data_IF_116885570179
#
_entry.id   IF_116885570179
#
_cell.length_a   1.000
_cell.length_b   1.000
_cell.length_c   1.000
_cell.angle_alpha   90.00
_cell.angle_beta   90.00
_cell.angle_gamma   90.00
#
_symmetry.space_group_name_H-M   'P 1'
#
loop_
_entity.id
_entity.type
_entity.pdbx_description
1 polymer ?
#
# COMPACT_ATOMS: atom_id res chain seq x y z
N UNK A 1 -27.31 -16.93 9.28
CA UNK A 1 -28.18 -15.80 8.48
C UNK A 1 -27.38 -14.17 8.64
N UNK A 2 -26.50 -14.30 10.16
CA UNK A 2 -25.64 -12.73 10.84
C UNK A 2 -24.87 -12.82 10.24
N UNK A 3 -24.08 -13.40 10.16
CA UNK A 3 -22.34 -12.85 9.57
C UNK A 3 -22.63 -12.95 8.07
N UNK A 4 -23.54 -13.30 7.26
CA UNK A 4 -23.85 -12.83 5.92
C UNK A 4 -24.57 -11.93 5.72
N UNK A 5 -25.43 -11.01 6.34
CA UNK A 5 -25.96 -9.75 6.38
C UNK A 5 -24.96 -8.58 6.72
N UNK A 6 -23.69 -9.08 7.96
CA UNK A 6 -22.61 -8.26 8.01
C UNK A 6 -21.98 -8.24 7.21
N UNK A 7 -21.37 -9.23 6.46
CA UNK A 7 -20.38 -8.93 5.57
C UNK A 7 -21.13 -8.53 4.09
N UNK A 8 -22.56 -8.71 3.79
CA UNK A 8 -23.09 -7.63 2.77
C UNK A 8 -23.04 -6.56 3.16
N UNK A 9 -23.59 -5.93 4.03
CA UNK A 9 -23.65 -4.94 4.96
C UNK A 9 -22.08 -3.85 4.60
N UNK A 10 -21.25 -4.61 5.15
CA UNK A 10 -19.45 -4.07 4.68
C UNK A 10 -19.40 -4.14 3.75
N UNK A 11 -19.26 -5.23 2.60
CA UNK A 11 -19.26 -4.97 1.11
C UNK A 11 -19.98 -3.88 0.32
N UNK A 12 -21.59 -3.50 0.90
CA UNK A 12 -22.13 -2.18 0.47
C UNK A 12 -21.44 -1.12 0.46
N UNK A 13 -21.10 -1.08 2.21
CA UNK A 13 -20.20 0.18 2.03
C UNK A 13 -19.19 0.26 1.67
N UNK A 14 -18.18 -0.54 1.24
CA UNK A 14 -17.02 -0.55 0.49
C UNK A 14 -17.35 0.20 -0.93
N UNK A 15 -18.56 -0.36 -1.05
CA UNK A 15 -18.66 0.03 -2.67
C UNK A 15 -19.04 1.64 -2.60
N UNK A 16 -19.88 1.78 -2.06
CA UNK A 16 -20.23 3.40 -1.58
C UNK A 16 -18.84 4.02 -1.14
N UNK A 17 -18.16 3.47 -0.16
CA UNK A 17 -16.84 4.36 0.05
C UNK A 17 -16.14 4.69 -1.09
N UNK A 18 -16.02 3.53 -1.64
CA UNK A 18 -14.82 3.63 -3.14
C UNK A 18 -15.18 4.44 -4.04
N UNK A 19 -16.72 4.11 -4.23
CA UNK A 19 -17.36 5.90 -5.41
C UNK A 19 -17.38 6.80 -4.58
N UNK A 20 -17.23 6.98 -3.35
CA UNK A 20 -17.28 8.88 -2.81
C UNK A 20 -15.60 8.98 -2.86
N UNK A 21 -14.63 8.31 -2.78
CA UNK A 21 -12.93 8.66 -2.38
C UNK A 21 -12.49 8.90 -4.14
N UNK A 22 -13.13 7.90 -4.77
CA UNK A 22 -12.71 7.72 -6.26
C UNK A 22 -13.47 8.75 -7.43
N UNK A 23 -14.90 9.27 -6.80
CA UNK A 23 -15.37 10.42 -7.49
C UNK A 23 -14.76 11.73 -6.98
N UNK A 24 -14.32 11.91 -5.69
CA UNK A 24 -13.62 13.20 -5.28
C UNK A 24 -11.91 13.00 -5.67
N UNK A 25 -11.53 12.19 -6.08
CA UNK A 25 -10.38 12.01 -6.70
C UNK A 25 -10.11 12.53 -8.07
N UNK A 26 -11.35 11.85 -8.65
CA UNK A 26 -11.76 12.45 -10.11
C UNK A 26 -12.18 13.81 -10.16
N UNK A 27 -13.03 14.39 -9.34
CA UNK A 27 -13.23 15.93 -9.85
C UNK A 27 -11.85 16.41 -9.54
N UNK A 28 -11.62 16.03 -8.46
CA UNK A 28 -10.09 17.23 -7.76
C UNK A 28 -9.40 17.12 -8.91
N UNK A 29 -8.70 16.11 -9.48
CA UNK A 29 -7.71 15.73 -10.57
C UNK A 29 -8.07 16.66 -11.85
N UNK A 30 -9.52 16.47 -12.19
CA UNK A 30 -10.19 17.23 -13.06
C UNK A 30 -10.22 18.80 -12.82
N UNK A 31 -10.25 19.10 -12.02
CA UNK A 31 -9.95 20.82 -11.87
C UNK A 31 -8.71 21.27 -12.29
N UNK A 32 -7.54 20.46 -12.32
CA UNK A 32 -6.16 20.84 -12.76
C UNK A 32 -6.33 21.13 -14.61
N UNK A 33 -5.72 21.96 -14.66
CA UNK A 33 -5.21 22.46 -16.17
C UNK A 33 -5.19 21.32 -16.84
N UNK A 34 -6.08 20.96 -17.94
CA UNK A 34 -6.08 20.07 -18.93
C UNK A 34 -4.36 20.03 -19.74
N UNK A 35 -3.41 18.63 -19.60
CA UNK A 35 -2.53 18.76 -19.99
C UNK A 35 -2.02 19.02 -21.86
N UNK A 36 -2.15 20.18 -22.24
CA UNK A 36 -2.27 20.28 -23.26
C UNK A 36 -0.53 20.33 -24.26
N UNK A 37 0.09 20.19 -22.99
CA UNK A 37 1.54 20.58 -23.43
C UNK A 37 1.75 19.20 -24.51
N UNK A 38 2.33 19.79 -25.46
CA UNK A 38 3.14 18.74 -26.54
C UNK A 38 4.23 18.67 -25.99
N UNK A 39 4.81 16.94 -25.77
CA UNK A 39 6.21 16.64 -25.96
C UNK A 39 6.81 16.88 -27.17
N UNK A 40 8.42 16.80 -26.89
CA UNK A 40 9.06 17.12 -28.16
C UNK A 40 9.12 16.22 -29.05
N UNK A 41 9.00 16.14 -30.60
CA UNK A 41 8.22 15.02 -31.06
C UNK A 41 7.10 14.73 -31.42
N UNK A 42 6.29 15.50 -30.82
CA UNK A 42 4.41 14.97 -30.68
C UNK A 42 3.82 15.81 -31.48
N UNK A 43 2.86 15.14 -32.47
CA UNK A 43 1.95 16.00 -33.22
C UNK A 43 0.98 16.43 -32.34
N UNK A 44 0.56 17.74 -32.35
CA UNK A 44 -0.06 18.64 -31.32
C UNK A 44 -1.65 18.23 -31.66
N UNK A 45 -1.53 17.91 -33.27
CA UNK A 45 -2.78 17.73 -33.45
C UNK A 45 -3.52 16.01 -33.11
N UNK A 46 -2.64 14.98 -33.03
CA UNK A 46 -2.77 13.95 -32.49
C UNK A 46 -3.12 13.78 -30.85
N UNK A 47 -2.36 14.90 -30.06
CA UNK A 47 -2.44 14.99 -28.75
C UNK A 47 -3.97 15.35 -28.85
N UNK A 48 -4.59 16.75 -29.21
CA UNK A 48 -5.58 17.21 -29.48
C UNK A 48 -7.02 16.09 -29.55
N UNK A 49 -6.70 15.36 -30.96
CA UNK A 49 -7.39 14.31 -30.78
C UNK A 49 -7.74 13.21 -30.35
N UNK A 50 -6.73 12.99 -29.61
CA UNK A 50 -6.70 12.10 -28.37
C UNK A 50 -7.63 12.72 -26.98
N UNK A 51 -7.48 13.50 -26.83
CA UNK A 51 -7.65 14.33 -25.98
C UNK A 51 -9.76 14.69 -25.91
N UNK A 52 -9.70 14.41 -27.13
CA UNK A 52 -11.25 15.00 -27.61
C UNK A 52 -11.83 13.17 -27.45
N UNK A 53 -11.32 12.25 -27.99
CA UNK A 53 -11.17 11.14 -28.39
C UNK A 53 -11.52 10.19 -26.91
N UNK A 54 -11.12 11.01 -25.68
CA UNK A 54 -11.46 10.83 -24.07
C UNK A 54 -12.41 11.22 -23.86
N UNK A 55 -13.04 12.10 -24.74
CA UNK A 55 -13.74 13.18 -24.06
C UNK A 55 -13.96 14.45 -23.09
N UNK A 56 -12.46 14.50 -22.83
CA UNK A 56 -11.79 15.90 -22.44
C UNK A 56 -11.91 17.13 -22.58
N UNK A 57 -12.01 17.69 -23.93
CA UNK A 57 -12.20 18.78 -25.04
C UNK A 57 -13.51 18.10 -25.78
N UNK A 58 -13.75 18.99 -26.46
CA UNK A 58 -14.45 19.11 -28.07
C UNK A 58 -14.45 20.31 -28.67
N UNK A 59 -14.50 20.14 -29.92
CA UNK A 59 -14.70 21.81 -30.37
C UNK A 59 -13.62 21.98 -31.19
N UNK A 60 -12.45 21.52 -31.23
CA UNK A 60 -10.85 21.59 -31.13
C UNK A 60 -11.17 22.15 -33.04
N UNK A 61 -9.86 23.40 -32.84
CA UNK A 61 -9.72 24.62 -34.09
C UNK A 61 -8.55 24.77 -33.45
N UNK A 62 -7.57 24.69 -35.14
CA UNK A 62 -6.31 25.75 -35.38
C UNK A 62 -6.76 27.23 -34.94
N UNK A 63 -6.53 27.87 -33.68
CA UNK A 63 -6.42 29.41 -34.03
C UNK A 63 -5.22 29.94 -34.49
N UNK A 64 -5.13 31.50 -34.54
CA UNK A 64 -4.40 32.35 -35.17
C UNK A 64 -3.14 31.85 -34.32
N UNK A 65 -1.42 31.95 -34.93
CA UNK A 65 -0.67 31.53 -34.83
C UNK A 65 -0.08 30.42 -34.30
N UNK A 66 -0.63 29.26 -34.45
CA UNK A 66 -0.91 27.76 -34.04
C UNK A 66 -0.89 27.36 -32.54
N UNK A 67 -2.12 28.26 -32.00
CA UNK A 67 -2.52 28.13 -30.79
C UNK A 67 -4.07 27.21 -31.08
N UNK A 68 -4.24 26.04 -30.09
CA UNK A 68 -5.49 24.97 -30.34
C UNK A 68 -6.54 25.90 -29.26
N UNK A 69 -7.67 25.91 -29.83
CA UNK A 69 -8.78 26.30 -29.12
C UNK A 69 -9.68 25.14 -28.84
N UNK A 70 -9.79 25.04 -27.80
CA UNK A 70 -10.78 23.92 -27.76
C UNK A 70 -11.67 24.29 -26.38
N UNK A 71 -13.37 23.41 -26.56
CA UNK A 71 -14.29 23.56 -25.38
C UNK A 71 -13.95 22.28 -24.61
N UNK A 72 -13.92 22.72 -22.79
CA UNK A 72 -13.65 21.76 -21.93
C UNK A 72 -15.59 20.92 -21.92
N UNK A 73 -15.25 19.83 -21.98
CA UNK A 73 -16.27 18.63 -21.68
C UNK A 73 -16.75 19.10 -20.21
N UNK A 74 -17.91 18.95 -19.57
CA UNK A 74 -18.26 19.63 -18.05
C UNK A 74 -17.97 18.20 -17.42
N UNK A 75 -17.45 18.63 -16.37
CA UNK A 75 -16.24 17.27 -15.45
C UNK A 75 -17.45 15.76 -15.48
N UNK A 76 -19.03 16.15 -15.12
CA UNK A 76 -19.53 14.93 -14.54
C UNK A 76 -19.96 14.11 -15.73
N UNK A 77 -19.81 14.85 -16.92
CA UNK A 77 -19.70 14.05 -18.23
C UNK A 77 -18.78 13.08 -18.61
N UNK A 78 -17.63 13.56 -18.46
CA UNK A 78 -15.99 12.92 -18.47
C UNK A 78 -15.88 12.26 -17.56
N UNK A 79 -16.87 12.38 -16.51
CA UNK A 79 -16.82 10.98 -14.96
C UNK A 79 -17.51 9.85 -15.21
N UNK A 80 -18.61 10.15 -16.12
CA UNK A 80 -19.82 9.01 -16.54
C UNK A 80 -18.77 8.36 -17.77
N UNK A 81 -18.44 8.90 -18.90
CA UNK A 81 -17.25 8.67 -19.89
C UNK A 81 -16.63 8.14 -19.47
N UNK A 82 -15.74 8.68 -18.57
CA UNK A 82 -14.70 7.21 -17.84
C UNK A 82 -15.28 6.49 -17.03
N UNK A 83 -15.91 6.35 -16.10
CA UNK A 83 -16.67 5.30 -15.80
C UNK A 83 -17.12 3.93 -16.59
N UNK A 84 -17.76 4.49 -17.27
CA UNK A 84 -18.77 3.65 -19.07
C UNK A 84 -17.54 2.82 -19.03
N UNK A 85 -16.55 3.38 -19.85
CA UNK A 85 -15.19 2.65 -20.49
C UNK A 85 -14.93 1.65 -19.36
N UNK A 86 -14.25 2.39 -18.55
CA UNK A 86 -13.64 1.21 -17.12
C UNK A 86 -14.43 0.22 -16.82
N UNK A 87 -15.65 0.44 -16.55
CA UNK A 87 -16.96 -0.82 -16.33
C UNK A 87 -17.02 -1.88 -17.58
N UNK A 88 -17.24 -1.23 -18.75
CA UNK A 88 -17.82 -1.95 -19.84
C UNK A 88 -16.89 -3.01 -20.76
N UNK A 89 -15.61 -2.30 -20.45
CA UNK A 89 -14.38 -2.51 -21.44
C UNK A 89 -13.19 -3.16 -20.48
N UNK A 90 -13.23 -2.55 -19.39
CA UNK A 90 -11.79 -2.56 -18.72
C UNK A 90 -10.52 -2.00 -19.09
N UNK A 91 -10.92 -0.49 -20.00
CA UNK A 91 -10.44 0.70 -20.62
C UNK A 91 -10.26 1.72 -19.71
N UNK A 92 -8.78 1.63 -18.79
CA UNK A 92 -8.30 2.65 -18.35
C UNK A 92 -7.80 3.57 -19.56
N UNK A 93 -7.45 3.82 -20.95
CA UNK A 93 -6.74 4.57 -21.68
C UNK A 93 -5.34 4.38 -21.90
N UNK A 94 -4.82 5.26 -22.29
CA UNK A 94 -3.57 5.31 -22.88
C UNK A 94 -2.54 6.34 -22.09
N UNK A 95 -1.38 6.14 -22.10
CA UNK A 95 -0.87 6.98 -21.55
C UNK A 95 -0.34 8.06 -22.80
N UNK A 96 -0.43 9.75 -21.85
CA UNK A 96 -0.63 10.65 -23.35
C UNK A 96 0.41 11.53 -22.62
N UNK A 97 1.11 11.79 -21.72
CA UNK A 97 2.53 12.67 -21.07
C UNK A 97 3.36 12.20 -20.33
N UNK A 98 3.46 10.85 -19.96
CA UNK A 98 4.32 9.96 -19.36
C UNK A 98 5.47 9.62 -20.46
N UNK A 99 6.20 10.22 -21.32
CA UNK A 99 7.38 10.04 -22.22
C UNK A 99 7.76 8.96 -22.77
N UNK A 100 8.34 7.84 -21.27
CA UNK A 100 8.84 6.84 -21.14
C UNK A 100 7.78 5.73 -21.90
N UNK A 101 6.34 5.69 -21.18
CA UNK A 101 5.33 4.90 -21.90
C UNK A 101 4.30 5.19 -22.97
N UNK A 102 4.23 6.56 -23.71
CA UNK A 102 3.72 7.30 -24.44
C UNK A 102 3.28 6.37 -25.14
N UNK A 103 1.57 6.47 -25.43
CA UNK A 103 1.03 5.51 -26.02
C UNK A 103 0.94 4.33 -25.62
N UNK A 104 1.36 3.80 -25.02
CA UNK A 104 1.34 2.22 -24.19
C UNK A 104 -0.03 2.26 -23.40
N UNK A 105 -0.49 0.99 -23.51
CA UNK A 105 -1.81 0.81 -22.33
C UNK A 105 -1.79 0.84 -20.98
N UNK A 106 -2.54 1.64 -20.07
CA UNK A 106 -2.42 2.03 -18.95
C UNK A 106 -2.46 0.59 -18.03
N UNK A 107 -3.39 -0.48 -18.08
CA UNK A 107 -3.06 -1.72 -18.21
C UNK A 107 -2.15 -2.58 -18.28
N UNK A 108 -1.59 -2.52 -19.29
CA UNK A 108 -0.54 -2.88 -19.45
C UNK A 108 1.06 -2.22 -18.60
N UNK A 109 1.29 -1.77 -18.61
CA UNK A 109 2.33 -0.82 -18.29
C UNK A 109 2.13 -1.09 -16.47
N UNK A 110 0.70 -1.37 -16.09
CA UNK A 110 0.58 -0.81 -15.00
C UNK A 110 1.05 -2.51 -14.17
N UNK A 111 0.86 -4.21 -14.69
CA UNK A 111 0.60 -4.94 -14.24
C UNK A 111 2.62 -5.39 -14.48
N UNK A 112 2.69 -4.86 -15.54
CA UNK A 112 4.46 -5.08 -16.11
C UNK A 112 5.38 -4.80 -14.80
N UNK A 113 4.91 -3.63 -13.82
CA UNK A 113 5.30 -2.66 -12.77
C UNK A 113 4.96 -3.68 -11.43
N UNK A 114 3.94 -4.16 -11.51
CA UNK A 114 3.42 -4.89 -10.00
C UNK A 114 4.14 -6.01 -9.69
N UNK A 115 5.10 -6.82 -10.49
CA UNK A 115 5.86 -8.10 -9.47
C UNK A 115 6.98 -7.21 -8.91
N UNK A 116 7.90 -5.97 -9.25
CA UNK A 116 9.24 -5.74 -8.42
C UNK A 116 8.24 -5.01 -7.03
N UNK A 117 7.03 -4.30 -7.03
CA UNK A 117 6.41 -3.88 -5.72
C UNK A 117 5.87 -5.15 -5.33
N UNK A 118 5.19 -5.98 -5.58
CA UNK A 118 4.81 -7.39 -4.64
C UNK A 118 6.20 -7.52 -4.19
N UNK A 119 7.19 -8.04 -4.65
CA UNK A 119 8.36 -8.81 -4.04
C UNK A 119 8.92 -8.25 -3.10
N UNK A 120 9.04 -6.72 -3.53
CA UNK A 120 9.90 -6.12 -2.22
C UNK A 120 9.18 -6.10 -0.55
N UNK A 121 8.03 -5.74 -1.03
CA UNK A 121 7.28 -5.66 0.07
C UNK A 121 6.47 -7.28 0.68
N UNK A 122 6.37 -8.01 -0.19
CA UNK A 122 5.95 -9.35 0.75
C UNK A 122 7.32 -9.87 1.47
N UNK A 123 8.62 -9.86 0.63
CA UNK A 123 9.96 -10.05 1.69
C UNK A 123 10.08 -9.05 2.98
N UNK A 124 9.77 -8.51 2.70
CA UNK A 124 9.58 -7.24 3.79
C UNK A 124 9.01 -7.51 5.13
N UNK A 125 7.49 -8.10 4.78
CA UNK A 125 6.33 -8.94 5.94
C UNK A 125 6.72 -9.78 6.24
N UNK A 126 7.50 -10.92 5.03
CA UNK A 126 7.76 -11.95 5.23
C UNK A 126 9.13 -12.23 6.89
N UNK A 127 9.78 -10.75 6.45
CA UNK A 127 10.71 -10.96 7.27
C UNK A 127 10.51 -10.05 8.56
N UNK A 128 9.64 -9.02 8.18
CA UNK A 128 9.31 -7.95 9.08
C UNK A 128 8.64 -8.98 10.34
N UNK A 129 7.34 -9.06 10.27
CA UNK A 129 6.46 -9.75 11.29
C UNK A 129 7.02 -10.83 11.99
N UNK A 130 7.79 -11.74 11.35
CA UNK A 130 8.19 -12.69 12.65
C UNK A 130 8.71 -12.19 13.53
N UNK A 131 9.83 -11.34 13.11
CA UNK A 131 11.25 -10.46 13.80
C UNK A 131 9.94 -9.38 14.98
N UNK A 132 9.15 -8.83 14.13
CA UNK A 132 8.40 -7.98 15.23
C UNK A 132 7.63 -9.05 16.30
N UNK A 133 7.49 -9.93 15.67
CA UNK A 133 6.22 -10.85 16.85
C UNK A 133 7.25 -11.20 17.94
N UNK A 134 8.60 -11.86 17.69
CA UNK A 134 9.75 -12.43 18.10
C UNK A 134 9.94 -11.63 19.15
N UNK A 135 10.13 -9.95 19.00
CA UNK A 135 11.07 -9.02 20.29
C UNK A 135 9.73 -8.82 20.93
N UNK A 136 8.48 -8.13 20.46
CA UNK A 136 7.10 -8.24 21.12
C UNK A 136 6.90 -9.34 22.50
N UNK A 137 7.30 -10.57 22.12
CA UNK A 137 6.74 -11.35 22.58
C UNK A 137 7.98 -11.53 23.92
N UNK A 138 9.18 -11.56 23.14
CA UNK A 138 10.61 -11.54 24.25
C UNK A 138 10.16 -10.14 25.37
N UNK A 139 10.19 -9.35 24.73
CA UNK A 139 9.94 -7.81 25.56
C UNK A 139 8.44 -8.27 26.63
N UNK A 140 7.48 -8.55 26.28
CA UNK A 140 6.26 -8.83 27.20
C UNK A 140 6.58 -9.77 28.53
N UNK A 141 7.38 -11.02 28.23
CA UNK A 141 7.77 -11.94 28.90
C UNK A 141 8.90 -11.39 29.90
N UNK A 142 9.48 -10.98 29.26
CA UNK A 142 10.83 -9.80 30.31
C UNK A 142 10.40 -8.75 30.62
N UNK A 143 9.25 -8.23 30.56
CA UNK A 143 8.77 -6.87 31.34
C UNK A 143 9.36 -6.72 32.22
N UNK A 144 9.70 -4.86 32.10
CA UNK A 144 10.52 -4.15 33.13
C UNK A 144 12.45 -5.27 33.96
N UNK A 145 12.72 -5.79 32.64
CA UNK A 145 13.78 -6.54 32.73
C UNK A 145 14.52 -5.74 31.56
N UNK A 146 16.33 -5.63 31.41
CA UNK A 146 17.25 -5.52 30.36
C UNK A 146 16.49 -5.44 29.10
N UNK A 147 16.25 -6.99 28.91
CA UNK A 147 15.70 -7.10 27.54
C UNK A 147 14.50 -6.07 27.23
N UNK A 148 13.48 -5.93 28.46
CA UNK A 148 12.37 -5.43 27.65
C UNK A 148 12.57 -3.88 27.41
N UNK A 149 13.89 -3.43 28.36
CA UNK A 149 14.34 -1.69 27.86
C UNK A 149 14.78 -1.76 26.71
N UNK A 150 15.97 -2.70 26.02
CA UNK A 150 16.73 -2.28 25.30
C UNK A 150 15.35 -2.79 24.01
N UNK A 151 14.43 -3.55 23.67
CA UNK A 151 14.01 -3.74 22.73
C UNK A 151 12.99 -2.50 23.24
N UNK A 152 12.21 -1.77 23.78
CA UNK A 152 11.54 -0.91 23.88
C UNK A 152 12.51 0.67 23.08
N UNK A 153 13.29 0.56 23.60
CA UNK A 153 14.11 1.67 22.96
C UNK A 153 14.84 1.63 21.62
N UNK A 154 14.78 0.18 21.08
CA UNK A 154 14.71 0.12 19.75
C UNK A 154 13.68 0.36 18.85
N UNK A 155 12.61 0.03 19.76
CA UNK A 155 11.06 0.59 19.09
C UNK A 155 11.07 1.93 18.71
N UNK A 156 10.97 2.36 20.06
CA UNK A 156 11.18 3.89 20.24
C UNK A 156 11.88 4.58 19.41
N UNK A 157 13.23 4.26 19.00
CA UNK A 157 13.93 4.80 18.20
C UNK A 157 13.67 4.59 16.41
N UNK A 158 12.84 3.44 16.26
CA UNK A 158 12.55 3.40 14.98
C UNK A 158 11.03 4.00 14.70
N UNK A 159 10.59 4.22 15.60
CA UNK A 159 9.09 4.94 15.28
C UNK A 159 9.35 6.45 15.37
N UNK A 160 10.74 6.98 16.25
CA UNK A 160 10.65 8.48 16.04
C UNK A 160 10.99 8.99 15.01
N UNK A 161 11.33 8.21 14.31
CA UNK A 161 12.34 8.87 12.74
C UNK A 161 11.47 8.51 11.83
N UNK A 162 11.47 9.39 10.99
CA UNK A 162 10.46 9.30 9.37
C UNK A 162 10.91 8.47 8.79
N UNK A 163 10.29 7.14 8.65
CA UNK A 163 10.73 6.00 7.49
C UNK A 163 11.48 6.56 6.42
N UNK A 164 11.06 7.90 5.44
CA UNK A 164 12.16 8.01 4.75
C UNK A 164 13.81 8.42 5.13
N UNK A 165 13.96 9.12 6.40
CA UNK A 165 15.16 9.46 7.07
C UNK A 165 15.77 8.08 7.29
N UNK A 166 15.38 6.90 7.59
CA UNK A 166 15.66 5.49 7.77
C UNK A 166 16.62 5.02 6.83
N UNK A 167 15.38 4.87 5.96
CA UNK A 167 16.01 4.60 4.40
C UNK A 167 16.79 5.26 3.51
N UNK A 168 16.70 7.04 4.22
CA UNK A 168 18.00 7.33 3.28
C UNK A 168 19.08 6.98 4.23
N UNK A 169 19.13 6.88 5.48
CA UNK A 169 20.40 6.13 6.26
C UNK A 169 20.68 4.95 5.71
N UNK A 170 19.95 3.94 5.86
CA UNK A 170 20.40 2.21 4.84
C UNK A 170 21.18 3.03 3.39
N UNK A 171 20.19 3.66 2.71
CA UNK A 171 21.14 3.55 1.19
C UNK A 171 22.38 4.46 1.44
N UNK A 172 22.92 5.44 2.51
CA UNK A 172 23.87 6.14 2.76
C UNK A 172 25.03 4.74 3.54
N UNK A 173 24.62 4.39 4.35
CA UNK A 173 25.67 3.89 6.00
C UNK A 173 26.00 2.49 4.02
N UNK A 174 25.18 2.31 3.34
CA UNK A 174 25.48 0.56 3.18
C UNK A 174 25.40 0.93 1.77
N UNK A 175 24.60 1.29 1.35
CA UNK A 175 24.83 1.08 -0.40
C UNK A 175 25.94 2.64 -1.02
N UNK A 176 25.76 3.71 -0.25
CA UNK A 176 27.08 4.60 -0.92
C UNK A 176 28.45 4.99 -0.02
N UNK A 177 28.60 5.12 1.24
CA UNK A 177 29.01 4.60 2.27
C UNK A 177 30.77 3.37 2.25
N UNK A 178 29.55 2.21 2.57
CA UNK A 178 30.67 0.79 2.75
C UNK A 178 30.11 0.23 1.13
N UNK A 179 29.81 0.86 -0.12
CA UNK A 179 29.53 -0.30 -1.03
C UNK A 179 28.93 -1.55 -0.75
N UNK A 180 28.38 -2.07 -0.10
CA UNK A 180 28.01 -3.10 0.15
C UNK A 180 26.65 -4.02 -1.05
N UNK A 181 26.12 -2.57 -0.90
CA UNK A 181 24.97 -3.17 -1.98
C UNK A 181 24.88 -1.76 -3.16
N UNK A 182 24.27 -1.92 -4.12
CA UNK A 182 23.85 -0.87 -5.41
C UNK A 182 23.04 0.30 -4.79
N UNK A 183 22.67 1.61 -5.20
CA UNK A 183 21.99 2.49 -4.56
C UNK A 183 20.72 2.18 -5.25
N UNK A 184 20.66 1.62 -6.63
CA UNK A 184 19.27 1.05 -6.93
C UNK A 184 19.19 -0.01 -7.34
N UNK A 185 17.66 -0.75 -7.61
CA UNK A 185 17.62 -1.98 -7.90
C UNK A 185 17.56 -1.96 -9.26
N UNK A 186 17.99 -3.33 -9.91
CA UNK A 186 18.74 -3.55 -10.91
C UNK A 186 16.85 -3.86 -11.30
N UNK A 187 16.72 -3.02 -12.86
CA UNK A 187 15.80 -3.04 -13.75
C UNK A 187 15.73 -4.79 -14.74
N UNK A 188 15.26 -6.02 -14.15
CA UNK A 188 15.30 -7.13 -14.77
C UNK A 188 14.16 -7.98 -14.38
N UNK A 189 13.61 -9.01 -15.14
CA UNK A 189 12.76 -10.00 -15.00
C UNK A 189 13.13 -11.08 -13.70
N UNK A 190 14.29 -11.13 -14.04
CA UNK A 190 15.16 -12.04 -13.11
C UNK A 190 15.26 -12.01 -11.98
N UNK A 191 14.08 -12.02 -11.04
CA UNK A 191 14.06 -11.51 -9.49
C UNK A 191 14.58 -12.12 -8.51
N UNK A 192 14.76 -13.67 -9.01
CA UNK A 192 15.34 -14.83 -7.86
C UNK A 192 16.78 -14.99 -8.00
N UNK A 193 17.73 -14.41 -9.38
CA UNK A 193 18.93 -14.51 -9.24
C UNK A 193 19.92 -13.44 -8.40
N UNK A 194 20.98 -14.04 -7.81
CA UNK A 194 21.75 -13.43 -6.92
C UNK A 194 21.72 -12.05 -7.11
N UNK A 195 22.33 -11.66 -8.00
CA UNK A 195 22.41 -10.07 -8.50
C UNK A 195 21.64 -9.33 -8.50
N UNK A 196 20.74 -9.97 -9.01
CA UNK A 196 19.35 -8.68 -8.78
C UNK A 196 18.75 -8.55 -7.36
N UNK A 197 18.67 -10.39 -6.74
CA UNK A 197 17.86 -10.23 -5.85
C UNK A 197 18.89 -9.28 -4.54
N UNK A 198 20.01 -9.05 -4.51
CA UNK A 198 21.05 -8.05 -4.02
C UNK A 198 20.97 -6.47 -3.92
N UNK A 199 20.08 -6.20 -4.95
CA UNK A 199 20.11 -5.00 -5.63
C UNK A 199 18.28 -4.59 -4.35
N UNK A 200 17.67 -5.62 -4.60
CA UNK A 200 16.44 -5.29 -3.29
C UNK A 200 16.58 -5.52 -2.11
N UNK A 201 17.64 -5.62 -1.40
CA UNK A 201 18.02 -5.51 -0.33
C UNK A 201 17.78 -4.61 0.88
N UNK A 202 18.31 -3.27 0.26
CA UNK A 202 18.18 -2.56 1.20
C UNK A 202 16.89 -1.39 1.44
N UNK A 203 15.67 -1.60 0.23
CA UNK A 203 14.47 -1.57 0.59
C UNK A 203 13.73 -2.50 0.92
N UNK A 204 14.03 -3.88 1.05
CA UNK A 204 13.50 -4.72 1.88
C UNK A 204 14.13 -4.27 3.30
N UNK A 205 14.92 -3.82 3.70
CA UNK A 205 15.24 -4.04 4.86
C UNK A 205 14.62 -2.47 5.43
N UNK A 206 14.43 -1.29 4.59
CA UNK A 206 13.85 -0.01 5.36
C UNK A 206 12.38 -0.43 5.39
N UNK A 207 11.93 -0.93 4.45
CA UNK A 207 10.19 -1.19 4.42
C UNK A 207 10.26 -2.46 5.91
N UNK A 208 10.78 -3.29 6.44
CA UNK A 208 11.19 -4.39 7.29
C UNK A 208 11.41 -3.69 8.74
N UNK A 209 11.47 -2.32 8.58
CA UNK A 209 11.91 -1.88 10.18
C UNK A 209 10.64 -1.34 10.40
N UNK A 210 10.07 -0.85 9.34
CA UNK A 210 8.82 -0.12 10.47
C UNK A 210 7.50 -1.27 10.75
N UNK A 211 7.57 -2.71 9.85
CA UNK A 211 7.01 -3.32 10.57
C UNK A 211 7.19 -4.41 11.86
N UNK A 212 8.58 -4.51 12.30
CA UNK A 212 9.14 -4.33 13.03
C UNK A 212 9.20 -3.87 14.14
N UNK A 213 8.75 -2.70 14.36
CA UNK A 213 8.58 -1.57 15.30
C UNK A 213 7.49 -1.98 16.02
N UNK A 214 6.31 -1.64 14.43
CA UNK A 214 4.62 -2.08 14.65
C UNK A 214 4.32 -3.21 15.85
N UNK A 215 4.92 -4.48 15.30
CA UNK A 215 4.28 -5.22 15.55
C UNK A 215 5.42 -6.16 16.69
N UNK A 216 6.36 -5.33 17.00
CA UNK A 216 6.60 -5.81 18.62
C UNK A 216 6.40 -4.58 19.13
N UNK A 217 6.06 -3.18 18.75
CA UNK A 217 4.99 -3.02 20.37
C UNK A 217 3.89 -3.06 20.46
N UNK A 218 2.87 -3.47 19.34
CA UNK A 218 1.44 -4.22 19.68
C UNK A 218 1.80 -5.37 20.23
N UNK A 219 2.63 -6.16 20.02
CA UNK A 219 2.47 -7.77 20.47
C UNK A 219 2.70 -7.31 22.14
N UNK A 220 4.07 -6.63 22.60
CA UNK A 220 4.03 -6.46 24.07
C UNK A 220 3.36 -5.89 24.33
N UNK A 221 2.32 -4.95 23.77
CA UNK A 221 1.37 -4.79 24.82
C UNK A 221 -0.12 -5.70 24.81
N UNK A 222 -0.25 -6.18 23.88
CA UNK A 222 -1.37 -6.84 23.78
C UNK A 222 -0.82 -8.13 24.65
N UNK A 223 -0.18 -8.66 24.94
CA UNK A 223 0.44 -10.17 25.65
C UNK A 223 0.68 -9.64 26.76
N UNK A 224 1.65 -8.43 26.80
CA UNK A 224 1.65 -8.29 28.86
C UNK A 224 0.63 -7.62 29.44
N UNK A 225 -0.86 -7.01 29.11
CA UNK A 225 -2.02 -6.97 29.38
C UNK A 225 -2.94 -7.98 29.44
N UNK A 226 -2.41 -9.24 28.71
CA UNK A 226 -3.40 -10.48 28.74
C UNK A 226 -2.60 -11.66 29.93
N UNK A 227 -1.08 -11.05 29.88
CA UNK A 227 -0.54 -11.94 31.03
C UNK A 227 -0.89 -11.66 32.46
N UNK A 228 -1.42 -10.40 32.42
CA UNK A 228 -1.81 -9.68 34.21
C UNK A 228 -3.25 -9.97 34.50
N UNK A 229 -3.97 -10.62 33.17
CA UNK A 229 -5.26 -11.13 33.65
C UNK A 229 -5.88 -11.83 34.27
N UNK A 230 -7.09 -11.46 35.25
CA UNK A 230 -7.62 -12.90 36.12
C UNK A 230 -7.63 -14.34 35.23
N UNK A 231 -7.98 -14.23 33.83
CA UNK A 231 -8.15 -15.71 33.61
C UNK A 231 -6.96 -16.26 33.39
N UNK A 232 -5.79 -15.20 33.52
CA UNK A 232 -4.20 -16.25 33.59
C UNK A 232 -4.10 -16.63 35.23
N UNK A 233 -4.11 -16.20 35.90
CA UNK A 233 -4.42 -16.29 37.48
C UNK A 233 -5.22 -17.78 37.34
N UNK A 234 -6.54 -17.48 36.67
CA UNK A 234 -7.44 -19.05 37.13
C UNK A 234 -6.85 -20.01 36.23
N UNK A 235 -6.04 -19.99 35.01
CA UNK A 235 -5.55 -20.70 34.25
C UNK A 235 -4.40 -21.75 35.29
N UNK A 236 -3.77 -20.83 36.12
CA UNK A 236 -2.50 -21.59 36.70
C UNK A 236 -2.96 -21.94 38.26
N UNK A 237 -4.30 -21.56 38.50
CA UNK A 237 -4.59 -21.95 39.57
C UNK A 237 -5.61 -23.46 39.60
N UNK A 238 -5.53 -23.66 38.08
CA UNK A 238 -6.13 -24.95 37.46
C UNK A 238 -5.03 -25.84 37.42
N UNK A 239 -3.98 -25.31 37.45
CA UNK A 239 -2.89 -27.00 37.58
C UNK A 239 -1.85 -26.51 36.42
N UNK A 240 -2.68 -25.47 35.28
CA UNK A 240 -1.36 -25.54 34.13
C UNK A 240 -0.31 -25.01 34.56
N UNK A 241 1.41 -25.11 34.13
CA UNK A 241 2.50 -24.33 33.80
C UNK A 241 2.65 -23.57 33.27
N UNK A 242 3.27 -22.69 33.83
CA UNK A 242 3.57 -20.81 33.32
C UNK A 242 3.43 -21.13 31.74
N UNK A 243 4.62 -22.04 31.41
CA UNK A 243 4.56 -21.98 29.70
C UNK A 243 3.30 -22.66 29.04
N UNK A 244 2.51 -23.87 29.91
CA UNK A 244 1.11 -23.60 29.10
C UNK A 244 0.15 -22.85 29.26
N UNK A 245 0.18 -21.93 30.00
CA UNK A 245 -0.79 -21.25 30.12
C UNK A 245 -0.68 -19.74 29.31
N UNK A 246 0.92 -20.10 29.00
CA UNK A 246 1.13 -18.25 28.21
C UNK A 246 0.75 -19.09 26.74
N UNK A 247 1.13 -20.42 25.94
CA UNK A 247 1.31 -20.80 24.70
C UNK A 247 -0.31 -20.86 24.30
N UNK A 248 -1.11 -21.76 25.63
CA UNK A 248 -2.57 -21.78 25.39
C UNK A 248 -3.67 -20.92 25.39
N UNK A 249 -3.16 -19.88 25.96
CA UNK A 249 -3.83 -18.61 26.80
C UNK A 249 -3.52 -17.38 26.05
N UNK A 250 -2.71 -17.15 27.02
CA UNK A 250 -1.94 -15.69 26.41
C UNK A 250 -1.97 -15.29 25.15
N UNK A 251 -1.11 -16.25 24.46
CA UNK A 251 -0.86 -16.26 22.95
C UNK A 251 -2.05 -15.94 22.20
N UNK A 252 -3.15 -17.04 22.24
CA UNK A 252 -4.17 -17.44 21.47
C UNK A 252 -5.03 -15.65 21.93
N UNK A 253 -5.07 -15.28 23.02
CA UNK A 253 -5.81 -14.26 22.93
C UNK A 253 -5.43 -13.02 22.89
N UNK A 254 -4.09 -12.48 23.15
CA UNK A 254 -3.40 -11.27 22.36
C UNK A 254 -3.31 -11.82 20.83
N UNK A 255 -3.41 -12.56 19.88
CA UNK A 255 -3.45 -12.90 18.47
C UNK A 255 -4.75 -12.29 17.89
N UNK A 256 -5.94 -11.97 18.51
CA UNK A 256 -6.95 -11.31 18.33
C UNK A 256 -6.91 -10.28 17.71
N UNK A 257 -5.84 -9.20 18.05
CA UNK A 257 -5.51 -8.26 17.34
C UNK A 257 -4.44 -8.10 16.25
N UNK A 258 -3.96 -9.24 16.54
CA UNK A 258 -2.11 -9.20 16.34
C UNK A 258 -3.11 -10.19 14.68
N UNK A 259 -3.54 -10.51 14.78
CA UNK A 259 -4.07 -11.66 13.44
C UNK A 259 -4.07 -11.16 12.44
N UNK A 260 -5.55 -10.08 12.64
CA UNK A 260 -6.32 -8.86 11.42
C UNK A 260 -5.23 -7.92 11.53
N UNK A 261 -4.48 -7.46 12.00
CA UNK A 261 -3.20 -7.16 11.66
C UNK A 261 -2.20 -7.50 10.39
N UNK A 262 -1.85 -8.89 10.62
CA UNK A 262 -1.13 -9.78 9.52
C UNK A 262 -1.70 -9.54 8.11
N UNK A 263 -3.62 -9.99 8.51
CA UNK A 263 -3.73 -9.96 7.18
C UNK A 263 -4.17 -8.64 6.38
N UNK A 264 -4.13 -7.63 6.96
CA UNK A 264 -4.16 -6.34 6.64
C UNK A 264 -2.98 -6.17 6.09
N UNK A 265 -1.56 -6.31 6.27
CA UNK A 265 -0.49 -6.05 6.00
C UNK A 265 -0.21 -6.97 4.73
N UNK A 266 -0.62 -8.37 4.40
CA UNK A 266 0.15 -9.15 3.10
C UNK A 266 -1.00 -8.46 2.20
N UNK A 267 -2.32 -7.83 2.63
CA UNK A 267 -2.80 -7.20 1.32
C UNK A 267 -2.31 -6.09 1.25
N UNK A 268 -1.86 -4.84 1.67
CA UNK A 268 -1.27 -3.67 1.40
C UNK A 268 0.05 -4.17 1.34
N UNK A 269 0.61 -5.33 0.60
CA UNK A 269 1.64 -5.85 0.13
C UNK A 269 1.19 -4.97 -1.80
N UNK A 270 0.17 -5.39 -2.37
CA UNK A 270 -0.06 -4.50 -2.92
C UNK A 270 0.03 -3.34 -3.91
N UNK A 271 -0.12 -2.39 -2.64
CA UNK A 271 -0.10 -1.38 -2.82
C UNK A 271 1.17 -0.15 -2.82
N UNK A 272 2.16 -1.14 -2.56
CA UNK A 272 3.56 -0.81 -2.71
C UNK A 272 3.80 0.28 -1.38
N UNK A 273 5.26 0.80 -1.45
CA UNK A 273 5.88 2.40 -1.16
C UNK A 273 6.35 3.32 -2.05
N UNK A 274 5.48 4.35 -1.62
CA UNK A 274 5.73 5.36 -2.87
C UNK A 274 7.21 6.17 -2.36
N UNK A 275 7.40 6.55 -1.73
CA UNK A 275 8.86 6.77 -1.07
C UNK A 275 9.79 5.73 -1.23
N UNK A 276 9.73 4.52 -0.79
CA UNK A 276 10.81 3.96 -0.65
C UNK A 276 11.29 3.34 -2.33
N UNK A 277 10.13 2.94 -2.91
CA UNK A 277 10.31 2.57 -3.93
C UNK A 277 11.22 3.44 -5.05
N UNK A 278 10.29 4.88 -4.79
CA UNK A 278 11.17 6.17 -5.86
C UNK A 278 12.40 6.07 -5.20
N UNK A 279 12.60 5.67 -3.70
CA UNK A 279 14.19 6.33 -3.36
C UNK A 279 15.14 5.22 -4.08
N UNK A 280 14.84 3.72 -3.96
CA UNK A 280 15.61 2.99 -4.25
C UNK A 280 15.88 2.40 -5.72
N UNK A 281 15.03 3.30 -6.91
CA UNK A 281 14.91 3.31 -7.79
C UNK A 281 13.95 1.98 -8.39
N UNK A 282 13.41 1.18 -7.73
CA UNK A 282 12.56 0.24 -8.08
C UNK A 282 11.50 0.67 -9.25
N UNK A 283 11.77 0.00 -9.94
CA UNK A 283 10.59 -0.03 -11.13
C UNK A 283 9.02 -0.59 -10.87
N UNK A 284 8.71 -0.09 -9.64
CA UNK A 284 7.29 -0.51 -9.17
C UNK A 284 6.02 0.56 -9.31
N UNK A 285 4.85 0.52 -8.67
CA UNK A 285 3.75 1.22 -8.80
C UNK A 285 3.82 2.45 -7.98
N UNK A 286 4.50 2.40 -6.94
CA UNK A 286 4.99 3.56 -6.33
C UNK A 286 5.87 4.79 -7.60
N UNK A 287 6.81 4.06 -8.14
CA UNK A 287 7.16 5.20 -8.93
C UNK A 287 6.28 6.04 -10.28
N UNK A 288 5.50 5.35 -10.49
CA UNK A 288 4.82 5.31 -11.61
C UNK A 288 3.62 6.16 -10.76
N UNK A 289 3.22 6.06 -9.54
CA UNK A 289 1.63 6.81 -8.94
C UNK A 289 2.59 8.48 -9.11
N UNK A 290 3.76 8.85 -8.54
CA UNK A 290 4.64 10.20 -8.53
C UNK A 290 4.39 10.54 -9.61
N UNK A 291 5.02 9.88 -10.83
CA UNK A 291 5.40 10.11 -12.08
C UNK A 291 3.65 10.72 -12.71
N UNK A 292 2.64 9.95 -12.58
CA UNK A 292 1.03 10.41 -13.02
C UNK A 292 0.86 11.55 -12.50
N UNK A 293 1.20 12.13 -11.53
CA UNK A 293 1.26 12.89 -11.14
C UNK A 293 2.15 14.31 -11.53
N UNK A 294 3.54 13.82 -11.93
CA UNK A 294 4.36 14.63 -12.11
C UNK A 294 4.32 15.56 -13.76
N UNK A 295 3.65 14.31 -14.85
CA UNK A 295 3.57 14.40 -15.96
C UNK A 295 2.25 15.16 -16.49
N UNK A 296 1.16 15.00 -15.23
CA UNK A 296 -0.17 15.30 -15.30
C UNK A 296 -0.98 14.33 -16.23
N UNK A 297 -0.90 13.10 -16.31
CA UNK A 297 -1.12 12.19 -16.76
C UNK A 297 -2.51 11.43 -15.43
N UNK A 298 -3.54 11.93 -16.30
CA UNK A 298 -4.75 11.58 -15.07
C UNK A 298 -5.81 10.56 -15.22
N UNK A 299 -5.32 9.88 -16.05
CA UNK A 299 -6.40 9.06 -16.30
C UNK A 299 -5.49 7.50 -16.27
N UNK A 300 -4.04 7.95 -16.14
CA UNK A 300 -2.97 6.81 -15.26
C UNK A 300 -3.03 7.01 -13.94
N UNK A 301 -2.88 8.32 -13.29
CA UNK A 301 -3.15 8.71 -11.84
C UNK A 301 -4.33 7.82 -11.53
N UNK A 302 -5.53 8.31 -12.23
CA UNK A 302 -6.76 7.66 -11.51
C UNK A 302 -6.85 6.00 -11.48
N UNK A 303 -6.48 5.47 -12.76
CA UNK A 303 -6.16 3.91 -12.61
C UNK A 303 -5.54 3.27 -11.66
N UNK A 304 -4.26 4.17 -11.26
CA UNK A 304 -3.43 3.99 -9.73
C UNK A 304 -4.12 4.14 -8.69
N UNK A 305 -4.55 5.13 -8.16
CA UNK A 305 -5.67 5.74 -7.50
C UNK A 305 -6.74 4.68 -7.26
N UNK A 306 -7.92 4.60 -7.90
CA UNK A 306 -8.90 3.87 -7.60
C UNK A 306 -8.15 2.10 -7.34
N UNK A 307 -6.79 1.96 -7.97
CA UNK A 307 -6.44 0.20 -7.28
C UNK A 307 -5.78 0.61 -6.16
N UNK A 308 -5.28 1.82 -5.58
CA UNK A 308 -4.77 1.85 -4.16
C UNK A 308 -5.88 2.30 -3.29
N UNK A 309 -6.95 2.96 -3.70
CA UNK A 309 -8.59 2.54 -2.53
C UNK A 309 -8.90 1.57 -2.65
N UNK A 310 -8.77 0.49 -3.53
CA UNK A 310 -9.55 -0.60 -3.59
C UNK A 310 -8.83 -1.50 -2.89
N UNK A 311 -7.74 -1.39 -3.24
CA UNK A 311 -6.64 -2.69 -2.23
C UNK A 311 -7.21 -1.89 -0.61
N UNK A 312 -6.67 -0.57 -0.01
CA UNK A 312 -6.91 -0.19 1.31
C UNK A 312 -8.01 -0.69 1.82
N UNK A 313 -9.53 -0.10 0.92
CA UNK A 313 -10.96 -0.72 1.44
C UNK A 313 -10.83 -2.23 1.86
N UNK A 314 -10.09 -3.31 0.55
CA UNK A 314 -10.03 -4.33 0.55
C UNK A 314 -9.32 -5.02 2.17
N UNK A 315 -8.56 -4.50 2.80
CA UNK A 315 -7.60 -4.61 3.53
C UNK A 315 -8.21 -4.33 5.23
N UNK A 316 -8.99 -3.35 4.75
CA UNK A 316 -10.26 -3.07 6.07
C UNK A 316 -11.03 -4.26 6.05
N UNK A 317 -11.76 -4.31 5.17
CA UNK A 317 -12.75 -5.69 5.36
C UNK A 317 -12.71 -6.75 5.62
N UNK A 318 -11.44 -6.73 5.42
CA UNK A 318 -10.91 -8.36 5.88
C UNK A 318 -10.35 -8.62 7.28
N UNK A 319 -9.63 -7.23 7.43
CA UNK A 319 -10.15 -6.98 8.62
C UNK A 319 -10.95 -6.87 9.76
N UNK A 320 -12.07 -6.49 9.30
CA UNK A 320 -13.34 -6.70 10.57
C UNK A 320 -13.37 -7.78 9.71
N UNK A 321 -13.40 -8.77 9.44
CA UNK A 321 -14.40 -10.00 8.88
C UNK A 321 -13.67 -10.74 9.85
N UNK A 322 -12.39 -10.65 9.84
CA UNK A 322 -11.07 -11.53 10.63
C UNK A 322 -11.27 -11.74 12.06
N UNK A 323 -11.82 -10.47 12.49
CA UNK A 323 -12.26 -10.17 13.61
C UNK A 323 -13.36 -10.91 14.11
N UNK A 324 -14.58 -10.77 13.72
CA UNK A 324 -15.40 -11.97 13.71
C UNK A 324 -14.99 -13.37 13.31
N UNK A 325 -14.41 -14.04 13.28
CA UNK A 325 -13.99 -15.29 13.12
C UNK A 325 -12.90 -15.90 13.93
N UNK A 326 -12.26 -15.17 14.60
CA UNK A 326 -11.23 -14.86 15.72
C UNK A 326 -11.86 -15.03 16.97
N UNK A 327 -12.94 -13.70 16.86
CA UNK A 327 -13.18 -13.78 18.57
C UNK A 327 -15.06 -13.66 18.43
N UNK A 328 -15.77 -15.24 18.99
CA UNK A 328 -16.80 -15.54 19.31
C UNK A 328 -17.69 -14.44 19.47
N UNK A 329 -17.49 -13.56 20.81
CA UNK A 329 -17.72 -12.80 21.56
C UNK A 329 -18.28 -11.32 20.92
N UNK A 330 -17.66 -11.41 19.35
CA UNK A 330 -18.48 -10.02 18.58
C UNK A 330 -19.48 -10.63 17.92
N UNK A 331 -19.29 -12.05 17.40
CA UNK A 331 -20.53 -12.68 17.01
C UNK A 331 -21.98 -13.16 17.66
N UNK A 332 -21.86 -12.78 18.67
CA UNK A 332 -23.12 -12.72 20.13
C UNK A 332 -23.30 -12.01 20.73
N UNK A 333 -22.42 -10.43 20.51
CA UNK A 333 -22.71 -9.31 20.93
C UNK A 333 -23.74 -8.34 20.49
N UNK A 334 -24.00 -9.24 19.01
CA UNK A 334 -24.92 -7.82 18.16
C UNK A 334 -26.27 -8.44 18.31
N UNK A 335 -26.75 -8.48 19.59
CA UNK A 335 -28.26 -8.31 19.67
C UNK A 335 -28.91 -6.72 20.21
#
# INVERSE_FOLDING_TARGET
MYMFKYVMKRLGLMVLTFFIIFTMCFVLIKLLPIPTNVLPGQDPEIVMKTLEGRGWITNIREGENGVWLYDRVPIFLQYATYIKRVVTKLDFGLITTYGEYLHMDIWHVFKSHMPPTILINICASLIGVPIGLGFGILAALKKNKWQDQVINIFIILLISVPGIVLALMIQYVFCFKLGWFPLTMATSNEYFTWPVFRTMIPAVVALCLGSVAGYARTTRAELSEVLTSEFMLLARTKGLTKKQAIFRHAMRNSMVVIFPMILSEFIAVLHGSLIIEKMFGVNGLGGLYLNSITFQDYDFFMMLSGFNVLIGLTAGIVTDISYGFIDPRIRMGAK
#
